data_IF_371386922999
#
_entry.id   IF_371386922999
#
_cell.length_a   1.000
_cell.length_b   1.000
_cell.length_c   1.000
_cell.angle_alpha   90.00
_cell.angle_beta   90.00
_cell.angle_gamma   90.00
#
_symmetry.space_group_name_H-M   'P 1'
#
loop_
_entity.id
_entity.type
_entity.pdbx_description
1 polymer ?
#
# COMPACT_ATOMS: atom_id res chain seq x y z
N UNK A 1 9.62 -4.09 -14.61
CA UNK A 1 9.78 -4.17 -13.69
C UNK A 1 10.79 -3.46 -12.76
N UNK A 2 12.22 -3.28 -13.30
CA UNK A 2 12.93 -1.86 -13.08
C UNK A 2 12.18 -0.57 -12.14
N UNK A 3 11.43 -0.07 -13.03
CA UNK A 3 10.73 1.19 -12.70
C UNK A 3 9.28 0.90 -10.92
N UNK A 4 9.33 -0.33 -11.10
CA UNK A 4 8.15 -0.70 -10.04
C UNK A 4 9.16 -1.07 -8.58
N UNK A 5 10.31 -1.82 -8.62
CA UNK A 5 11.41 -1.90 -7.88
C UNK A 5 12.17 -0.57 -7.04
N UNK A 6 12.13 0.36 -7.81
CA UNK A 6 12.72 1.71 -7.62
C UNK A 6 11.26 2.38 -6.64
N UNK A 7 10.03 2.02 -6.91
CA UNK A 7 9.02 2.74 -6.54
C UNK A 7 8.78 2.41 -5.12
N UNK A 8 9.05 0.95 -5.31
CA UNK A 8 8.80 -0.14 -3.89
C UNK A 8 10.06 0.87 -2.80
N UNK A 9 11.31 0.67 -3.65
CA UNK A 9 12.31 1.25 -2.23
C UNK A 9 11.99 2.56 -1.77
N UNK A 10 11.46 3.25 -2.78
CA UNK A 10 11.11 4.94 -2.68
C UNK A 10 10.06 4.72 -1.16
N UNK A 11 9.00 3.76 -1.41
CA UNK A 11 7.80 4.14 -0.42
C UNK A 11 8.46 3.19 0.73
N UNK A 12 9.32 2.43 0.57
CA UNK A 12 9.81 2.02 1.71
C UNK A 12 11.05 2.87 2.73
N UNK A 13 11.92 3.79 1.88
CA UNK A 13 12.73 4.97 2.46
C UNK A 13 11.74 6.03 3.32
N UNK A 14 10.32 6.51 2.53
CA UNK A 14 9.93 7.58 2.99
C UNK A 14 8.87 6.64 4.28
N UNK A 15 8.65 5.69 4.51
CA UNK A 15 7.63 4.77 5.08
C UNK A 15 8.31 4.83 6.44
N UNK A 16 9.86 4.03 6.01
CA UNK A 16 10.72 4.29 7.37
C UNK A 16 11.49 5.76 8.02
N UNK A 17 11.37 6.60 7.11
CA UNK A 17 11.53 7.97 7.39
C UNK A 17 10.42 9.02 8.29
N UNK A 18 9.13 8.23 8.26
CA UNK A 18 8.07 9.12 8.88
C UNK A 18 8.10 8.16 9.97
N UNK A 19 8.77 6.96 10.02
CA UNK A 19 8.07 6.29 11.27
C UNK A 19 9.73 6.72 12.18
N UNK A 20 10.79 6.71 11.81
CA UNK A 20 11.94 7.19 12.18
C UNK A 20 12.06 8.77 13.10
N UNK A 21 10.86 9.58 11.93
CA UNK A 21 10.98 11.13 12.78
C UNK A 21 9.38 11.16 13.78
N UNK A 22 8.86 10.41 13.56
CA UNK A 22 7.97 10.58 14.37
C UNK A 22 8.34 9.73 16.02
N UNK A 23 9.06 8.74 16.20
CA UNK A 23 9.72 8.18 17.16
C UNK A 23 10.88 9.49 17.83
N UNK A 24 11.83 10.21 16.96
CA UNK A 24 12.52 10.82 17.71
C UNK A 24 11.94 11.91 17.73
N UNK A 25 10.20 12.83 16.83
CA UNK A 25 9.96 13.78 17.39
C UNK A 25 9.10 13.77 18.90
N UNK A 26 8.17 12.62 19.20
CA UNK A 26 7.95 12.13 20.69
C UNK A 26 8.15 11.29 21.14
N UNK A 27 9.76 11.14 21.22
CA UNK A 27 10.63 10.34 22.37
C UNK A 27 9.78 9.24 22.55
N UNK A 28 9.34 8.35 21.53
CA UNK A 28 8.33 7.15 21.86
C UNK A 28 9.33 5.97 21.32
N UNK A 29 9.09 4.43 21.61
CA UNK A 29 9.94 4.00 21.71
C UNK A 29 10.01 2.99 19.98
N UNK A 30 11.01 3.30 19.54
CA UNK A 30 11.03 3.18 17.95
C UNK A 30 10.14 1.80 18.09
N UNK A 31 10.12 0.75 18.50
CA UNK A 31 9.47 -0.53 18.42
C UNK A 31 8.20 -0.78 18.14
N UNK A 32 7.80 0.34 19.25
CA UNK A 32 6.19 0.70 19.52
C UNK A 32 5.91 1.18 18.27
N UNK A 33 6.42 2.56 17.80
CA UNK A 33 6.17 3.08 17.02
C UNK A 33 6.18 2.52 15.36
N UNK A 34 7.34 1.72 15.22
CA UNK A 34 7.60 0.83 13.85
C UNK A 34 6.09 0.06 13.80
N UNK A 35 6.04 -0.68 15.14
CA UNK A 35 4.74 -1.67 15.00
C UNK A 35 3.46 -1.17 14.43
N UNK A 36 2.87 -0.18 15.49
CA UNK A 36 1.71 0.98 14.89
C UNK A 36 1.55 1.51 13.76
N UNK A 37 2.94 2.08 13.16
CA UNK A 37 2.88 2.86 11.82
C UNK A 37 2.99 1.63 10.65
N UNK A 38 3.57 0.58 10.95
CA UNK A 38 3.44 -0.22 9.45
C UNK A 38 1.81 -0.92 9.34
N UNK A 39 1.12 -1.64 10.22
CA UNK A 39 -0.03 -1.82 11.05
C UNK A 39 -0.81 -0.74 9.83
N UNK A 40 -0.39 0.32 10.43
CA UNK A 40 -1.69 1.18 9.87
C UNK A 40 -1.21 1.49 7.96
N UNK A 41 0.26 1.72 7.95
CA UNK A 41 0.23 1.65 6.31
C UNK A 41 -0.02 0.89 5.96
N UNK A 42 -0.07 -0.60 6.14
CA UNK A 42 -0.52 -1.60 5.54
C UNK A 42 -2.30 -1.50 5.11
N UNK A 43 -2.85 -0.73 6.87
CA UNK A 43 -4.37 -0.86 6.45
C UNK A 43 -4.73 0.71 5.54
N UNK A 44 -4.06 1.33 5.54
CA UNK A 44 -4.30 2.38 3.99
C UNK A 44 -4.21 2.24 3.28
N UNK A 45 -2.54 1.07 2.44
CA UNK A 45 -2.40 0.42 1.54
C UNK A 45 -3.23 -0.56 0.89
N UNK A 46 -4.06 -1.18 1.72
CA UNK A 46 -5.39 -1.81 1.63
C UNK A 46 -6.36 -1.35 0.69
N UNK A 47 -7.09 -0.10 2.05
CA UNK A 47 -7.75 0.52 1.29
C UNK A 47 -7.54 1.16 -0.09
N UNK A 48 -6.25 1.58 -0.35
CA UNK A 48 -6.15 2.20 -1.31
C UNK A 48 -5.87 1.23 -2.68
N UNK A 49 -5.37 0.30 -2.33
CA UNK A 49 -5.39 -0.96 -3.63
C UNK A 49 -6.53 -1.42 -3.54
N UNK A 50 -7.24 -1.68 -2.69
CA UNK A 50 -8.88 -2.26 -3.32
C UNK A 50 -9.49 -0.57 -3.86
N UNK A 51 -9.48 0.20 -3.70
CA UNK A 51 -9.94 1.72 -4.77
C UNK A 51 -9.43 1.68 -5.95
N UNK A 52 -8.45 1.31 -6.23
CA UNK A 52 -7.98 1.04 -7.62
C UNK A 52 -9.19 0.60 -8.20
N UNK A 53 -9.83 -0.19 -8.05
CA UNK A 53 -11.09 -0.86 -9.07
C UNK A 53 -12.12 -0.13 -8.93
N UNK A 54 -12.10 0.66 -7.83
CA UNK A 54 -13.23 2.13 -8.02
C UNK A 54 -13.22 3.36 -9.07
N UNK A 55 -11.62 3.23 -9.02
CA UNK A 55 -11.58 4.95 -9.98
C UNK A 55 -10.98 4.15 -11.41
N UNK A 56 -11.67 2.94 -12.05
CA UNK A 56 -11.45 2.52 -13.49
C UNK A 56 -12.64 2.48 -13.63
N UNK A 57 -13.49 2.27 -12.66
CA UNK A 57 -15.06 2.07 -13.26
C UNK A 57 -15.99 3.32 -13.81
N UNK A 58 -15.24 4.34 -13.35
CA UNK A 58 -16.15 5.97 -13.70
C UNK A 58 -15.25 6.02 -15.08
N UNK A 59 -13.82 5.57 -15.36
CA UNK A 59 -13.00 5.99 -16.90
C UNK A 59 -13.82 5.14 -17.76
N UNK A 60 -14.20 3.53 -17.24
CA UNK A 60 -15.05 2.58 -18.19
C UNK A 60 -16.42 2.72 -18.46
N UNK A 61 -17.04 3.31 -17.36
CA UNK A 61 -18.40 3.76 -17.66
C UNK A 61 -18.48 5.43 -18.48
N UNK A 62 -17.38 6.02 -18.19
CA UNK A 62 -17.25 7.13 -19.45
C UNK A 62 -17.03 6.71 -20.85
N UNK A 63 -16.44 6.01 -20.81
CA UNK A 63 -16.50 5.31 -22.62
C UNK A 63 -17.28 4.68 -22.89
N UNK A 64 -18.09 3.46 -21.91
CA UNK A 64 -18.99 2.80 -21.97
C UNK A 64 -20.30 3.93 -23.03
N UNK A 65 -20.62 5.21 -22.25
CA UNK A 65 -21.55 6.24 -23.35
C UNK A 65 -21.14 6.43 -24.11
N UNK A 66 -19.90 6.73 -24.81
CA UNK A 66 -19.41 6.90 -26.10
C UNK A 66 -19.42 6.00 -27.00
N UNK A 67 -19.79 4.33 -26.59
CA UNK A 67 -19.55 3.18 -27.22
C UNK A 67 -20.66 2.85 -27.44
N UNK A 68 -22.27 2.83 -26.76
CA UNK A 68 -23.37 2.64 -27.23
C UNK A 68 -23.95 0.80 -26.76
N UNK A 69 -23.69 0.39 -25.39
CA UNK A 69 -24.03 -0.33 -25.21
C UNK A 69 -24.59 -1.89 -25.72
N UNK A 70 -23.29 -2.22 -25.88
CA UNK A 70 -22.40 -3.72 -25.91
C UNK A 70 -21.93 -3.97 -24.69
N UNK A 71 -22.86 -4.40 -23.39
CA UNK A 71 -21.42 -5.16 -22.86
C UNK A 71 -22.41 -6.69 -22.74
N UNK A 72 -21.61 -7.72 -22.46
CA UNK A 72 -21.41 -8.84 -21.90
C UNK A 72 -21.17 -9.18 -20.57
N UNK A 73 -21.60 -8.96 -19.09
CA UNK A 73 -20.81 -8.82 -18.15
C UNK A 73 -20.02 -10.10 -17.63
N UNK A 74 -18.93 -10.17 -17.92
CA UNK A 74 -18.03 -10.88 -17.72
C UNK A 74 -17.64 -11.05 -16.06
N UNK A 75 -18.27 -11.99 -15.59
CA UNK A 75 -17.56 -11.92 -13.72
C UNK A 75 -16.60 -10.99 -13.35
N UNK A 76 -16.23 -9.99 -13.16
CA UNK A 76 -14.53 -9.89 -12.71
C UNK A 76 -15.01 -10.07 -11.35
N UNK A 77 -13.74 -11.45 -11.01
CA UNK A 77 -13.65 -11.49 -9.62
C UNK A 77 -13.00 -10.23 -8.88
N UNK A 78 -13.09 -10.30 -7.44
CA UNK A 78 -11.83 -9.11 -6.78
C UNK A 78 -10.64 -9.50 -7.33
N UNK A 79 -10.38 -9.11 -8.03
CA UNK A 79 -8.71 -8.51 -7.74
C UNK A 79 -8.26 -7.94 -7.43
N UNK A 80 -7.92 -8.24 -6.18
CA UNK A 80 -7.01 -7.27 -5.31
C UNK A 80 -5.70 -7.31 -5.97
N UNK A 81 -5.35 -5.81 -6.86
CA UNK A 81 -4.42 -5.17 -7.77
C UNK A 81 -3.26 -5.05 -6.42
N UNK A 82 -2.08 -6.27 -6.32
CA UNK A 82 -1.17 -6.33 -5.42
C UNK A 82 -0.29 -4.66 -5.55
N UNK A 83 -0.66 -3.20 -5.31
CA UNK A 83 0.30 -2.33 -5.63
C UNK A 83 1.92 -2.53 -5.04
N UNK A 84 2.90 -1.39 -5.47
CA UNK A 84 4.00 -1.47 -4.84
C UNK A 84 4.00 -0.99 -3.80
N UNK A 85 2.43 -0.02 -3.22
CA UNK A 85 2.58 0.28 -2.12
C UNK A 85 2.21 -0.38 -1.03
N UNK A 86 1.50 -1.46 -1.23
CA UNK A 86 0.97 -2.47 -0.35
C UNK A 86 1.76 -3.55 -0.25
N UNK A 87 2.84 -3.81 -1.08
CA UNK A 87 4.30 -4.88 -1.04
C UNK A 87 5.35 -4.13 -0.12
N UNK A 88 5.58 -2.55 -0.33
CA UNK A 88 6.16 -1.95 0.57
C UNK A 88 6.11 -1.84 2.31
N UNK A 89 4.69 -1.63 2.25
CA UNK A 89 4.28 -1.62 3.95
C UNK A 89 3.90 -2.96 4.58
N UNK A 90 4.02 -3.91 3.78
CA UNK A 90 4.15 -5.22 3.99
C UNK A 90 5.74 -5.94 4.49
N UNK A 91 6.96 -5.35 3.66
CA UNK A 91 7.92 -5.47 3.68
C UNK A 91 8.77 -4.35 5.26
N UNK A 92 7.66 -3.39 5.23
CA UNK A 92 7.98 -2.29 6.58
C UNK A 92 7.45 -3.28 8.10
N UNK A 93 6.48 -4.10 7.61
CA UNK A 93 6.05 -4.90 8.94
C UNK A 93 6.97 -5.83 8.89
N UNK A 94 7.34 -6.66 8.01
CA UNK A 94 8.24 -7.81 8.17
C UNK A 94 9.84 -6.73 8.55
N UNK A 95 10.14 -5.78 8.22
CA UNK A 95 11.60 -5.12 8.99
C UNK A 95 11.18 -5.27 10.50
N UNK A 96 9.78 -4.66 10.73
CA UNK A 96 9.67 -4.53 12.23
C UNK A 96 9.97 -6.11 12.74
N UNK A 97 9.69 -7.07 12.20
CA UNK A 97 9.88 -8.88 12.83
C UNK A 97 10.93 -8.73 13.14
N UNK A 98 12.12 -8.84 12.07
CA UNK A 98 13.41 -8.80 12.12
C UNK A 98 13.92 -8.15 13.46
N UNK A 99 13.44 -7.06 13.64
CA UNK A 99 14.14 -5.84 14.00
C UNK A 99 13.78 -6.10 15.93
N UNK A 100 12.35 -6.38 16.11
CA UNK A 100 12.00 -7.23 17.56
C UNK A 100 12.67 -8.72 17.49
N UNK A 101 12.91 -9.42 16.73
CA UNK A 101 13.75 -10.55 16.66
C UNK A 101 15.15 -10.12 17.77
N UNK A 102 15.57 -9.45 16.82
CA UNK A 102 17.48 -8.75 17.45
C UNK A 102 16.97 -7.73 18.69
N UNK A 103 16.37 -7.00 18.93
CA UNK A 103 16.16 -6.17 19.50
C UNK A 103 14.98 -6.33 21.59
N UNK A 104 14.56 -7.55 21.34
CA UNK A 104 14.18 -8.46 22.06
C UNK A 104 15.22 -9.08 23.22
#
# INVERSE_FOLDING_TARGET
>A
MVKYLILLIIVLAVEIGILLGISTYFDFNLLSTMFFGSLSFVFIAFFTSSSGDIFTKNSEAAVFDSMAGRYNPQQQKPTLHIGPFLLGSLLCLAVYFIMAFFLS
#
